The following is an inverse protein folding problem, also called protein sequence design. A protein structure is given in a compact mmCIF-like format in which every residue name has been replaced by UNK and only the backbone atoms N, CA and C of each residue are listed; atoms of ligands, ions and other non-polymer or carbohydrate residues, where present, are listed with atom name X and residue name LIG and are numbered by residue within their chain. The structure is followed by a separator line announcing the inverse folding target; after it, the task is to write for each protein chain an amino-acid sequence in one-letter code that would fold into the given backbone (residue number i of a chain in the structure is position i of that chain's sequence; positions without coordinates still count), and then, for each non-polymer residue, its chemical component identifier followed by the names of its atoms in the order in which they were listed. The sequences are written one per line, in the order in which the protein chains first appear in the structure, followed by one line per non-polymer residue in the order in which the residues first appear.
data_IF_789471698835
#
_entry.id   IF_789471698835
#
_cell.length_a   1.000
_cell.length_b   1.000
_cell.length_c   1.000
_cell.angle_alpha   90.00
_cell.angle_beta   90.00
_cell.angle_gamma   90.00
#
_symmetry.space_group_name_H-M   'P 1'
#
loop_
_entity.id
_entity.type
_entity.pdbx_description
1 polymer ?
#
# COMPACT_ATOMS: atom_id res chain seq x y z
N UNK A 1 12.47 9.49 -14.12
CA UNK A 1 11.04 10.82 -14.07
C UNK A 1 10.21 10.63 -14.12
N UNK A 2 9.81 10.20 -12.96
CA UNK A 2 8.59 9.06 -12.65
C UNK A 2 7.03 9.32 -13.80
N UNK A 3 7.12 8.02 -14.32
CA UNK A 3 6.08 7.89 -15.36
C UNK A 3 4.73 7.88 -14.46
N UNK A 4 3.38 9.09 -14.75
CA UNK A 4 2.60 8.99 -13.98
C UNK A 4 1.38 8.28 -14.41
N UNK A 5 0.93 8.17 -15.33
CA UNK A 5 0.08 6.96 -16.23
C UNK A 5 0.23 7.04 -17.96
N UNK A 6 -0.54 5.85 -18.39
CA UNK A 6 -0.44 5.80 -19.44
C UNK A 6 -0.18 6.58 -20.43
N UNK A 7 -0.79 7.33 -20.57
CA UNK A 7 -0.74 8.65 -21.67
C UNK A 7 0.75 9.34 -21.83
N UNK A 8 0.93 9.51 -20.01
CA UNK A 8 2.55 9.91 -20.11
C UNK A 8 3.77 9.11 -21.09
N UNK A 9 3.60 7.96 -20.68
CA UNK A 9 4.50 6.33 -21.15
C UNK A 9 4.39 6.10 -22.31
N UNK A 10 3.03 6.40 -23.04
CA UNK A 10 2.79 6.27 -24.62
C UNK A 10 3.41 7.79 -25.35
N UNK A 11 3.36 8.94 -24.58
CA UNK A 11 4.45 10.19 -25.02
C UNK A 11 5.50 10.16 -25.31
N UNK A 12 6.26 9.24 -23.92
CA UNK A 12 6.93 9.43 -23.65
C UNK A 12 7.86 8.31 -24.80
N UNK A 13 7.10 6.93 -25.15
CA UNK A 13 7.83 6.20 -26.29
C UNK A 13 7.57 6.60 -27.11
N UNK A 14 6.86 6.98 -27.98
CA UNK A 14 6.15 8.07 -29.10
C UNK A 14 7.59 9.32 -29.06
N UNK A 15 8.10 10.10 -28.11
CA UNK A 15 9.30 11.08 -28.58
C UNK A 15 10.86 10.08 -28.55
N UNK A 16 10.58 9.04 -27.69
CA UNK A 16 12.35 8.65 -27.78
C UNK A 16 12.02 7.50 -28.50
N UNK A 17 11.34 6.99 -29.61
CA UNK A 17 11.38 6.36 -30.74
C UNK A 17 11.11 7.04 -32.02
N UNK A 18 10.86 8.51 -31.56
CA UNK A 18 9.85 8.76 -33.00
C UNK A 18 8.87 7.83 -33.59
N UNK A 19 8.63 7.49 -33.07
CA UNK A 19 7.63 6.08 -33.76
C UNK A 19 5.99 6.99 -33.17
N UNK A 20 5.03 6.99 -33.82
CA UNK A 20 3.83 7.66 -33.68
C UNK A 20 3.12 6.43 -33.69
N UNK A 21 3.27 5.51 -34.75
CA UNK A 21 2.34 3.88 -34.07
C UNK A 21 2.64 3.10 -33.41
N UNK A 22 3.76 3.84 -32.19
CA UNK A 22 4.62 2.53 -31.41
C UNK A 22 3.57 2.03 -30.50
N UNK A 23 2.62 2.18 -30.49
CA UNK A 23 1.10 1.45 -29.61
C UNK A 23 0.90 0.50 -30.51
N UNK A 24 0.28 0.74 -31.43
CA UNK A 24 0.13 -0.20 -32.97
C UNK A 24 1.32 -1.30 -32.93
N UNK A 25 2.57 -0.66 -33.18
CA UNK A 25 3.77 -2.35 -32.97
C UNK A 25 3.35 -2.93 -31.95
N UNK A 26 3.20 -2.18 -30.46
CA UNK A 26 3.33 -3.25 -29.13
C UNK A 26 2.31 -4.22 -29.71
N UNK A 27 1.21 -3.70 -29.69
CA UNK A 27 -0.08 -4.47 -29.43
C UNK A 27 0.00 -6.03 -31.12
N UNK A 28 0.76 -4.97 -32.01
CA UNK A 28 0.94 -6.17 -33.30
C UNK A 28 2.04 -7.50 -32.37
N UNK A 29 2.99 -7.02 -32.01
CA UNK A 29 3.95 -7.60 -31.48
C UNK A 29 3.17 -8.97 -30.19
N UNK A 30 2.51 -7.79 -29.19
CA UNK A 30 1.71 -8.94 -28.13
C UNK A 30 0.97 -10.15 -29.02
N UNK A 31 0.48 -9.46 -29.95
CA UNK A 31 -0.31 -10.89 -30.68
C UNK A 31 0.20 -11.95 -31.18
N UNK A 32 1.36 -12.36 -31.24
CA UNK A 32 2.38 -13.12 -31.75
C UNK A 32 2.83 -13.67 -30.53
N UNK A 33 2.30 -13.09 -29.38
CA UNK A 33 3.24 -13.83 -27.77
C UNK A 33 2.52 -15.44 -27.95
N UNK A 34 3.48 -16.38 -27.55
CA UNK A 34 2.59 -17.77 -27.30
C UNK A 34 2.67 -17.35 -25.69
N UNK A 35 1.88 -17.74 -25.16
CA UNK A 35 2.25 -17.59 -23.83
C UNK A 35 1.65 -18.85 -23.38
N UNK A 36 2.74 -19.64 -21.97
CA UNK A 36 2.82 -21.04 -21.46
C UNK A 36 1.04 -21.07 -21.00
N UNK A 37 1.17 -22.37 -20.77
CA UNK A 37 0.22 -23.31 -20.74
C UNK A 37 -0.04 -22.78 -18.54
N UNK A 38 -1.16 -22.84 -18.43
CA UNK A 38 -1.55 -22.34 -16.50
C UNK A 38 -0.76 -22.75 -15.33
N UNK A 39 -0.26 -24.29 -15.98
CA UNK A 39 0.55 -25.02 -14.69
C UNK A 39 1.99 -25.03 -15.01
N UNK A 40 2.54 -24.11 -16.39
CA UNK A 40 3.71 -23.84 -16.18
C UNK A 40 4.34 -22.97 -15.31
N UNK A 41 5.38 -23.78 -14.37
CA UNK A 41 6.18 -23.19 -13.46
C UNK A 41 7.13 -22.21 -13.83
N UNK A 42 7.55 -22.03 -14.84
CA UNK A 42 7.81 -20.87 -15.72
C UNK A 42 7.45 -20.07 -16.68
N UNK A 43 6.39 -20.16 -16.43
CA UNK A 43 5.28 -18.93 -17.22
C UNK A 43 6.22 -17.68 -17.18
N UNK A 44 6.24 -17.07 -15.99
CA UNK A 44 6.71 -15.92 -15.45
C UNK A 44 8.00 -15.47 -16.35
N UNK A 45 8.96 -16.21 -16.40
CA UNK A 45 10.28 -16.46 -16.31
C UNK A 45 10.25 -15.96 -18.21
N UNK A 46 9.32 -17.05 -18.70
CA UNK A 46 8.77 -16.74 -20.23
C UNK A 46 8.26 -15.30 -20.64
N UNK A 47 6.94 -14.64 -20.10
CA UNK A 47 6.73 -13.48 -20.20
C UNK A 47 7.88 -12.47 -19.92
N UNK A 48 8.78 -12.41 -18.81
CA UNK A 48 9.69 -11.36 -18.26
C UNK A 48 10.87 -11.35 -19.84
N UNK A 49 11.29 -12.72 -20.46
CA UNK A 49 12.04 -12.88 -21.76
C UNK A 49 11.33 -11.96 -22.93
N UNK A 50 10.26 -12.78 -23.01
CA UNK A 50 9.22 -11.93 -24.07
C UNK A 50 8.95 -10.21 -23.94
N UNK A 51 9.05 -9.96 -23.00
CA UNK A 51 9.34 -8.37 -22.62
C UNK A 51 10.62 -7.69 -22.85
N UNK A 52 11.36 -8.35 -22.72
CA UNK A 52 12.85 -7.93 -22.78
C UNK A 52 13.63 -7.94 -23.97
N UNK A 53 12.85 -9.20 -25.19
CA UNK A 53 13.49 -9.12 -26.67
C UNK A 53 12.30 -8.06 -27.25
N UNK A 54 11.55 -7.60 -27.04
CA UNK A 54 10.62 -6.46 -26.99
C UNK A 54 11.56 -5.25 -26.70
N UNK A 55 11.79 -5.26 -26.01
CA UNK A 55 12.87 -4.33 -25.13
C UNK A 55 13.57 -3.48 -26.16
N UNK A 56 14.54 -5.03 -26.82
CA UNK A 56 15.58 -4.53 -27.39
C UNK A 56 15.49 -4.97 -28.89
N UNK A 57 14.08 -5.22 -29.11
CA UNK A 57 13.58 -4.60 -31.00
C UNK A 57 13.75 -3.23 -30.46
N UNK A 58 12.69 -2.75 -29.66
CA UNK A 58 12.45 -1.04 -29.78
C UNK A 58 13.58 -0.29 -29.65
N UNK A 59 14.54 -0.48 -28.89
CA UNK A 59 15.23 0.11 -28.22
C UNK A 59 16.64 0.05 -28.69
N UNK A 60 17.30 -0.94 -29.25
CA UNK A 60 18.02 -1.57 -29.39
C UNK A 60 19.14 -1.57 -28.59
N UNK A 61 20.22 -0.91 -28.74
CA UNK A 61 21.29 -0.85 -27.14
C UNK A 61 20.98 0.70 -26.45
N UNK A 62 19.80 0.81 -26.89
CA UNK A 62 19.69 2.41 -25.55
C UNK A 62 18.66 1.71 -24.84
N UNK A 63 18.85 1.13 -23.84
CA UNK A 63 17.54 0.71 -22.78
C UNK A 63 18.05 1.86 -21.53
N UNK A 64 17.74 2.83 -22.07
CA UNK A 64 17.78 3.88 -20.26
C UNK A 64 16.77 3.54 -19.67
N UNK A 65 16.45 3.68 -18.63
CA UNK A 65 15.37 2.83 -17.23
C UNK A 65 13.90 3.29 -17.91
N UNK A 66 14.10 4.97 -18.03
CA UNK A 66 12.66 5.30 -18.12
C UNK A 66 11.65 5.60 -19.43
N UNK A 67 12.86 4.68 -20.53
CA UNK A 67 12.18 3.82 -21.84
C UNK A 67 11.54 2.71 -21.35
N UNK A 68 12.61 1.94 -20.70
CA UNK A 68 12.29 0.24 -20.04
C UNK A 68 10.65 0.62 -19.65
N UNK A 69 10.51 1.16 -17.90
CA UNK A 69 9.41 1.85 -17.44
C UNK A 69 8.53 2.02 -18.28
N UNK A 70 8.39 2.81 -19.27
CA UNK A 70 7.30 3.67 -20.36
C UNK A 70 6.73 2.21 -21.13
N UNK A 71 8.02 1.35 -21.69
CA UNK A 71 7.42 0.52 -22.38
C UNK A 71 6.37 -0.76 -21.39
N UNK A 72 7.33 -0.90 -20.48
CA UNK A 72 6.85 -1.95 -18.78
C UNK A 72 5.25 -1.25 -19.09
N UNK A 73 4.64 -0.03 -18.44
CA UNK A 73 3.36 0.40 -18.59
C UNK A 73 2.63 -0.51 -19.62
N UNK A 74 2.68 0.05 -21.11
CA UNK A 74 1.90 0.05 -22.32
C UNK A 74 2.15 -1.75 -22.09
N UNK A 75 3.13 -2.53 -22.07
CA UNK A 75 2.74 -3.67 -22.53
C UNK A 75 1.72 -4.09 -20.90
N UNK A 76 2.28 -4.12 -19.65
CA UNK A 76 1.95 -5.27 -18.81
C UNK A 76 0.11 -4.43 -18.97
N UNK A 77 -0.32 -2.84 -18.84
CA UNK A 77 -1.95 -3.07 -19.16
C UNK A 77 -2.41 -4.05 -20.02
N UNK A 78 -2.04 -4.32 -20.97
CA UNK A 78 -2.38 -5.25 -21.63
C UNK A 78 -2.54 -6.48 -21.58
N UNK A 79 -1.13 -6.97 -20.73
CA UNK A 79 -0.84 -8.63 -20.60
C UNK A 79 -1.11 -8.97 -19.00
N UNK A 80 -2.15 -7.96 -18.30
CA UNK A 80 -2.14 -7.97 -16.82
C UNK A 80 -2.90 -9.14 -16.56
N UNK A 81 -4.02 -9.46 -17.32
CA UNK A 81 -4.89 -10.35 -16.66
C UNK A 81 -4.26 -11.74 -17.13
N UNK A 82 -3.66 -11.92 -18.21
CA UNK A 82 -3.10 -13.23 -18.54
C UNK A 82 -1.89 -13.36 -17.05
N UNK A 83 -1.00 -12.16 -17.04
CA UNK A 83 0.08 -12.32 -15.99
C UNK A 83 -0.84 -13.16 -14.79
N UNK A 84 -1.51 -12.11 -14.46
CA UNK A 84 -1.93 -11.91 -12.78
C UNK A 84 -2.64 -13.72 -12.83
N UNK A 85 -3.41 -14.34 -14.05
CA UNK A 85 -3.91 -15.34 -13.72
C UNK A 85 -3.13 -16.36 -13.60
N UNK A 86 -1.92 -16.58 -14.20
CA UNK A 86 -0.82 -17.33 -13.95
C UNK A 86 -0.44 -17.49 -12.25
N UNK A 87 -0.38 -16.50 -12.13
CA UNK A 87 0.38 -15.90 -10.92
C UNK A 87 -0.92 -16.14 -9.06
N UNK A 88 -1.71 -15.63 -9.68
CA UNK A 88 -3.10 -15.95 -8.68
C UNK A 88 -3.38 -17.42 -8.59
N UNK A 89 -3.41 -18.62 -9.80
CA UNK A 89 -3.48 -19.70 -9.77
C UNK A 89 -2.38 -20.52 -8.68
N UNK A 90 -0.99 -19.71 -8.54
CA UNK A 90 0.00 -20.36 -7.82
C UNK A 90 -0.18 -20.06 -6.59
N UNK A 91 -0.70 -18.79 -6.36
CA UNK A 91 -1.15 -17.94 -4.65
C UNK A 91 -2.30 -18.31 -4.33
N UNK A 92 -3.22 -19.07 -4.95
CA UNK A 92 -4.41 -18.97 -4.44
C UNK A 92 -4.59 -19.28 -3.00
N UNK A 93 -3.82 -20.04 -2.45
CA UNK A 93 -3.85 -20.86 -0.86
C UNK A 93 -3.64 -19.82 -0.53
N UNK A 94 -2.50 -19.25 -0.41
CA UNK A 94 -1.76 -18.17 0.24
C UNK A 94 -2.64 -17.17 0.50
N UNK A 95 -3.45 -16.80 -0.69
CA UNK A 95 -3.50 -15.47 -0.47
C UNK A 95 -5.63 -15.55 0.42
N UNK A 96 -5.56 -16.81 -0.08
CA UNK A 96 -6.96 -17.48 0.75
C UNK A 96 -6.61 -17.08 2.10
N UNK A 97 -5.99 -17.87 2.50
CA UNK A 97 -5.43 -18.25 4.02
C UNK A 97 -5.21 -16.93 4.53
N UNK A 98 -4.55 -15.70 3.69
CA UNK A 98 -3.97 -14.65 4.36
C UNK A 98 -5.22 -13.92 4.52
N UNK A 99 -6.19 -13.59 3.38
CA UNK A 99 -7.15 -12.69 3.71
C UNK A 99 -8.41 -13.63 4.80
N UNK A 100 -8.56 -14.60 5.00
CA UNK A 100 -9.15 -15.29 6.41
C UNK A 100 -8.58 -14.92 7.47
N UNK A 101 -6.74 -14.56 7.36
CA UNK A 101 -6.18 -14.24 9.01
C UNK A 101 -6.70 -12.75 8.93
N UNK A 102 -6.68 -12.10 7.95
CA UNK A 102 -6.41 -10.53 8.30
C UNK A 102 -8.59 -10.73 8.78
N UNK A 103 -9.36 -11.44 8.39
CA UNK A 103 -10.52 -11.03 8.45
C UNK A 103 -10.92 -11.70 9.89
N UNK A 104 -10.05 -11.92 10.43
CA UNK A 104 -9.83 -13.27 11.83
C UNK A 104 -9.33 -11.76 12.84
N UNK A 105 -8.15 -11.67 12.39
CA UNK A 105 -7.22 -10.02 13.02
C UNK A 105 -8.63 -8.72 13.27
N UNK A 106 -8.90 -8.87 12.09
CA UNK A 106 -9.81 -7.51 12.37
C UNK A 106 -10.99 -7.85 13.33
N UNK A 107 -11.53 -9.03 13.37
CA UNK A 107 -12.90 -9.09 14.30
C UNK A 107 -12.17 -9.20 15.62
N UNK A 108 -11.01 -9.07 15.99
CA UNK A 108 -10.11 -8.77 17.18
C UNK A 108 -10.08 -7.27 17.11
N UNK A 109 -10.09 -6.45 16.58
CA UNK A 109 -9.63 -4.93 16.51
C UNK A 109 -8.42 -4.90 16.94
N UNK A 110 -6.77 -5.21 16.05
CA UNK A 110 -5.93 -5.27 16.35
C UNK A 110 -5.44 -4.10 16.14
N UNK A 111 -4.63 -3.65 17.34
CA UNK A 111 -3.49 -2.08 17.13
C UNK A 111 -2.70 -2.36 16.87
N UNK A 112 -1.47 -1.67 16.55
CA UNK A 112 -0.27 -1.87 16.06
C UNK A 112 0.43 -1.87 17.66
N UNK A 113 0.28 -1.71 18.93
CA UNK A 113 0.82 -1.84 20.22
C UNK A 113 1.06 -3.45 20.16
N UNK A 114 -0.14 -4.28 19.78
CA UNK A 114 -0.24 -5.49 20.30
C UNK A 114 0.72 -6.38 19.35
N UNK A 115 1.01 -5.53 17.86
CA UNK A 115 2.59 -6.11 17.23
C UNK A 115 3.97 -5.39 17.65
N UNK A 116 3.68 -4.71 19.09
CA UNK A 116 4.96 -4.30 19.31
C UNK A 116 5.21 -3.06 19.33
N UNK A 117 4.25 -2.15 18.84
CA UNK A 117 4.74 -0.43 18.55
C UNK A 117 4.32 0.17 19.61
N UNK A 118 5.33 0.90 19.62
CA UNK A 118 5.04 1.70 21.08
C UNK A 118 3.54 2.16 21.17
N UNK A 119 3.23 2.57 22.16
CA UNK A 119 1.07 3.21 22.39
C UNK A 119 1.10 4.51 21.38
N UNK A 120 1.85 4.94 21.22
CA UNK A 120 1.86 6.14 19.65
C UNK A 120 1.99 6.26 18.67
N UNK A 121 1.87 5.21 18.61
CA UNK A 121 1.86 4.85 16.98
C UNK A 121 0.63 4.24 16.66
N UNK A 122 -0.32 3.51 17.62
CA UNK A 122 -2.24 3.34 17.57
C UNK A 122 -2.52 3.98 17.34
N UNK A 123 -2.31 5.10 16.27
CA UNK A 123 -3.20 6.02 15.33
C UNK A 123 -4.52 5.51 14.13
N UNK A 124 -5.62 5.93 14.08
CA UNK A 124 -5.98 6.09 12.76
C UNK A 124 -4.80 6.31 11.41
N UNK A 125 -4.92 5.35 10.41
CA UNK A 125 -4.32 5.42 9.50
C UNK A 125 -5.19 5.20 8.22
N UNK A 126 -6.02 6.00 8.46
CA UNK A 126 -7.27 6.21 7.10
C UNK A 126 -6.84 6.13 5.75
N UNK A 127 -6.12 7.20 5.53
CA UNK A 127 -5.05 7.61 4.19
C UNK A 127 -4.30 6.37 4.03
N UNK A 128 -3.72 6.04 4.56
CA UNK A 128 -2.64 4.91 4.16
C UNK A 128 -3.56 3.22 3.73
N UNK A 129 -4.59 3.11 4.56
CA UNK A 129 -5.54 2.21 4.76
C UNK A 129 -6.61 2.36 3.27
N UNK A 130 -6.94 3.52 2.60
CA UNK A 130 -7.87 3.89 1.71
C UNK A 130 -6.61 3.36 0.22
N UNK A 131 -5.60 4.40 0.18
CA UNK A 131 -4.68 4.02 -0.46
C UNK A 131 -4.10 2.63 -1.08
N UNK A 132 -3.35 1.89 0.29
CA UNK A 132 -3.49 0.51 0.05
C UNK A 132 -4.66 -0.37 -0.69
N UNK A 133 -5.63 -0.17 -0.14
CA UNK A 133 -7.07 -1.18 -0.43
C UNK A 133 -7.32 -1.17 -1.86
N UNK A 134 -6.61 -0.51 -2.89
CA UNK A 134 -7.00 -0.44 -4.28
C UNK A 134 -5.96 -1.09 -4.90
N UNK A 135 -4.79 -1.70 -4.24
CA UNK A 135 -4.06 -1.93 -5.00
C UNK A 135 -4.07 -2.84 -5.90
N UNK A 136 -5.24 -3.92 -5.85
CA UNK A 136 -5.65 -5.23 -7.18
C UNK A 136 -6.36 -4.25 -8.09
N UNK A 137 -6.68 -3.00 -7.85
CA UNK A 137 -7.11 -2.58 -9.19
C UNK A 137 -6.28 -1.87 -10.50
N UNK A 138 -4.82 -2.02 -9.75
CA UNK A 138 -4.07 -1.42 -10.44
C UNK A 138 -3.54 -2.70 -11.50
N UNK A 139 -2.65 -2.33 -12.78
CA UNK A 139 -2.69 -3.11 -13.60
C UNK A 139 -0.79 -3.23 -13.94
N UNK A 140 -0.44 -2.37 -13.80
CA UNK A 140 1.08 -2.35 -14.27
C UNK A 140 1.67 -2.40 -12.77
N UNK A 141 3.07 -3.28 -12.88
CA UNK A 141 3.98 -3.64 -11.77
C UNK A 141 4.35 -2.12 -10.87
N UNK A 142 4.42 -0.91 -11.82
CA UNK A 142 4.88 0.43 -11.64
C UNK A 142 3.67 0.96 -10.77
N UNK A 143 2.72 0.62 -11.19
CA UNK A 143 1.08 1.30 -10.41
C UNK A 143 0.89 0.63 -9.15
N UNK A 144 1.16 -0.36 -9.14
CA UNK A 144 1.23 -1.30 -7.70
C UNK A 144 2.44 -0.99 -6.95
N UNK A 145 3.47 -0.12 -7.04
CA UNK A 145 4.68 -0.39 -6.88
C UNK A 145 4.45 1.23 -5.66
N UNK A 146 4.14 2.36 -6.99
CA UNK A 146 3.58 3.51 -6.67
C UNK A 146 2.89 3.31 -5.12
N UNK A 147 2.03 2.59 -5.64
CA UNK A 147 0.72 2.23 -4.40
C UNK A 147 1.57 1.54 -3.12
N UNK A 148 2.34 0.91 -3.39
CA UNK A 148 3.09 0.77 -1.84
C UNK A 148 4.42 2.03 -1.60
N UNK A 149 4.57 2.69 -2.11
CA UNK A 149 5.14 3.78 -1.78
C UNK A 149 4.58 4.68 -1.13
N UNK A 150 3.16 5.46 -1.81
CA UNK A 150 2.51 6.12 -1.76
C UNK A 150 1.79 5.48 -0.11
N UNK A 151 1.81 4.30 -0.01
CA UNK A 151 1.25 3.71 1.52
C UNK A 151 2.04 4.02 2.43
N UNK A 152 3.24 3.90 2.08
CA UNK A 152 4.29 4.04 3.06
C UNK A 152 4.50 5.23 3.30
N UNK A 153 4.82 6.42 2.17
CA UNK A 153 4.62 7.88 2.81
C UNK A 153 3.33 8.37 3.81
N UNK A 154 2.65 7.70 2.99
CA UNK A 154 1.22 8.41 4.31
C UNK A 154 0.54 7.41 5.43
N UNK A 155 1.51 6.67 5.53
CA UNK A 155 2.11 5.78 7.22
C UNK A 155 2.47 6.88 7.76
N UNK A 156 4.09 7.70 7.61
CA UNK A 156 5.05 8.85 8.18
C UNK A 156 4.24 9.70 8.41
N UNK A 157 3.63 10.24 7.14
CA UNK A 157 2.56 11.80 7.07
C UNK A 157 1.63 11.99 8.60
N UNK A 158 0.68 10.52 8.55
CA UNK A 158 -0.34 9.95 9.29
C UNK A 158 0.36 10.05 10.34
N UNK A 159 1.21 9.59 10.96
CA UNK A 159 2.02 9.44 12.14
C UNK A 159 2.74 11.00 12.93
N UNK A 160 3.61 11.44 11.66
CA UNK A 160 3.99 12.87 11.92
C UNK A 160 2.98 14.09 12.62
N UNK A 161 1.66 13.88 11.75
CA UNK A 161 0.62 14.38 11.97
C UNK A 161 0.05 14.62 12.96
N UNK A 162 -0.11 13.25 13.72
CA UNK A 162 -0.69 13.19 14.78
C UNK A 162 0.44 13.65 16.31
N UNK A 163 1.55 13.78 16.10
CA UNK A 163 2.57 13.99 16.98
C UNK A 163 2.70 15.63 16.81
N UNK A 164 2.91 16.54 15.75
CA UNK A 164 2.42 17.20 15.62
C UNK A 164 1.36 17.95 16.51
N UNK A 165 0.16 17.59 16.59
CA UNK A 165 -1.12 17.61 17.50
C UNK A 165 -0.78 17.72 18.61
N UNK A 166 -0.55 16.95 18.91
CA UNK A 166 -0.37 16.73 20.54
C UNK A 166 1.14 17.28 21.33
N UNK A 167 2.18 18.22 20.62
CA UNK A 167 2.85 18.60 20.68
C UNK A 167 2.88 20.12 20.81
N UNK A 168 1.89 20.12 19.67
CA UNK A 168 1.00 21.91 20.02
C UNK A 168 0.49 22.73 20.51
N UNK A 169 -0.29 20.87 21.14
CA UNK A 169 -1.18 21.12 22.25
C UNK A 169 -0.49 21.09 23.82
N UNK A 170 0.73 20.77 23.72
CA UNK A 170 0.77 20.56 24.79
C UNK A 170 2.66 21.61 25.14
N UNK A 171 2.65 22.67 25.13
CA UNK A 171 3.88 23.51 25.28
C UNK A 171 5.27 23.14 26.49
N UNK A 172 5.19 22.75 26.94
CA UNK A 172 6.21 21.74 28.04
C UNK A 172 6.71 20.88 26.93
N UNK A 173 6.79 20.34 25.64
CA UNK A 173 6.95 18.98 25.52
C UNK A 173 7.64 19.13 23.77
N UNK A 174 7.65 20.79 23.55
CA UNK A 174 7.99 21.29 22.32
C UNK A 174 9.49 20.28 21.76
N UNK A 175 10.10 19.90 22.89
CA UNK A 175 11.62 19.50 22.35
C UNK A 175 11.73 18.18 22.48
N UNK A 176 10.22 17.12 22.29
CA UNK A 176 10.36 15.73 22.64
C UNK A 176 9.58 15.40 21.56
N UNK A 177 9.90 15.52 20.32
CA UNK A 177 9.30 14.87 18.94
C UNK A 177 10.33 13.93 19.25
N UNK A 178 9.25 12.24 19.55
CA UNK A 178 10.23 11.03 19.12
C UNK A 178 10.42 10.78 17.86
N UNK A 179 12.07 10.08 17.32
CA UNK A 179 12.38 9.85 15.91
C UNK A 179 11.45 8.76 16.11
N UNK A 180 10.56 8.56 14.75
CA UNK A 180 10.28 7.31 14.46
C UNK A 180 11.40 6.32 14.10
N UNK A 181 11.51 5.60 14.51
CA UNK A 181 12.53 4.27 14.29
C UNK A 181 11.97 3.16 13.27
N UNK A 182 12.61 2.51 12.22
CA UNK A 182 12.04 1.59 11.39
C UNK A 182 11.41 0.51 11.92
N UNK A 183 11.45 -0.10 13.72
CA UNK A 183 11.07 -1.01 14.09
C UNK A 183 9.73 -0.92 14.29
N UNK A 184 9.07 0.45 14.43
CA UNK A 184 7.55 1.02 14.82
C UNK A 184 6.88 0.46 13.79
N UNK A 185 7.20 1.06 12.66
CA UNK A 185 7.10 1.23 11.27
C UNK A 185 6.29 -0.12 10.77
N UNK A 186 6.80 -1.58 11.12
CA UNK A 186 6.74 -2.54 11.05
C UNK A 186 5.47 -3.27 11.39
N UNK A 187 5.03 -2.95 12.98
CA UNK A 187 3.58 -3.29 13.07
C UNK A 187 2.81 -2.41 12.39
N UNK A 188 2.79 -0.82 12.53
CA UNK A 188 1.87 -0.24 11.90
C UNK A 188 1.75 -1.03 10.46
N UNK A 189 2.31 -0.70 9.69
CA UNK A 189 2.21 -1.55 8.14
C UNK A 189 1.52 -2.74 8.29
N UNK A 190 1.77 -3.73 9.53
CA UNK A 190 0.93 -5.11 9.61
C UNK A 190 -0.34 -4.27 9.91
N UNK A 191 -0.85 -3.78 10.37
CA UNK A 191 -2.02 -3.02 11.03
C UNK A 191 -2.74 -2.54 9.35
N UNK A 192 -2.15 -1.79 8.77
CA UNK A 192 -2.42 -1.04 7.63
C UNK A 192 -2.93 -2.55 6.77
N UNK A 193 -2.48 -3.29 6.39
CA UNK A 193 -2.30 -4.45 5.53
C UNK A 193 -3.67 -5.25 6.44
N UNK A 194 -3.57 -5.35 7.30
CA UNK A 194 -4.74 -6.23 7.68
C UNK A 194 -5.91 -5.43 7.49
N UNK A 195 -6.21 -4.16 7.67
CA UNK A 195 -7.02 -3.19 7.75
C UNK A 195 -7.70 -2.92 6.28
N UNK A 196 -6.65 -3.15 5.06
CA UNK A 196 -7.11 -2.86 3.92
C UNK A 196 -7.53 -3.60 3.19
N UNK A 197 -7.77 -5.13 3.61
CA UNK A 197 -8.74 -6.52 2.96
C UNK A 197 -8.01 -6.78 2.16
N UNK A 198 -6.93 -6.91 2.05
CA UNK A 198 -6.31 -7.16 0.35
C UNK A 198 -6.46 -9.11 0.36
N UNK A 199 -7.41 -8.76 -1.11
CA UNK A 199 -7.50 -10.45 -1.94
C UNK A 199 -6.28 -10.93 -1.93
N UNK A 200 -5.65 -10.60 -2.88
CA UNK A 200 -4.59 -11.01 -3.62
C UNK A 200 -3.42 -10.56 -3.22
N UNK A 201 -3.01 -10.76 -2.02
CA UNK A 201 -1.08 -9.99 -1.28
C UNK A 201 -0.53 -10.76 -2.32
N UNK A 202 0.08 -11.96 -1.55
CA UNK A 202 1.44 -12.63 -2.44
C UNK A 202 0.86 -12.57 -4.02
N UNK A 203 -0.06 -12.39 -4.73
CA UNK A 203 -0.02 -12.60 -5.93
C UNK A 203 0.59 -11.14 -6.37
N UNK A 204 -0.21 -9.67 -5.29
CA UNK A 204 0.36 -8.75 -6.10
C UNK A 204 2.08 -8.20 -5.92
N UNK A 205 2.47 -8.93 -4.89
CA UNK A 205 3.58 -8.79 -4.15
C UNK A 205 4.49 -9.77 -5.24
N UNK A 206 4.09 -10.59 -5.41
CA UNK A 206 4.82 -11.55 -6.58
C UNK A 206 5.23 -10.79 -7.86
N UNK A 207 3.87 -10.56 -8.27
CA UNK A 207 3.60 -9.90 -9.32
C UNK A 207 4.49 -8.71 -9.36
N UNK A 208 4.71 -7.42 -8.73
CA UNK A 208 5.55 -5.89 -8.59
C UNK A 208 7.18 -7.55 -8.64
N UNK A 209 7.41 -8.02 -7.67
CA UNK A 209 9.13 -8.19 -7.74
C UNK A 209 9.39 -8.67 -8.82
N UNK A 210 8.11 -9.63 -9.79
CA UNK A 210 8.83 -10.03 -10.95
C UNK A 210 9.01 -8.95 -11.96
N UNK A 211 8.10 -8.50 -11.98
CA UNK A 211 8.03 -7.13 -13.41
C UNK A 211 8.46 -5.72 -13.12
N UNK A 212 8.56 -5.27 -11.99
CA UNK A 212 9.06 -4.15 -11.69
C UNK A 212 10.43 -3.58 -11.95
N UNK A 213 10.67 -3.01 -13.21
CA UNK A 213 11.88 -3.14 -13.69
C UNK A 213 13.33 -2.73 -12.89
N UNK A 214 12.89 -1.28 -12.20
CA UNK A 214 13.97 -0.92 -11.16
C UNK A 214 14.04 -1.34 -9.90
N UNK A 215 13.88 -2.24 -9.31
CA UNK A 215 13.25 -2.82 -7.84
C UNK A 215 14.98 -3.56 -7.75
N UNK A 216 15.62 -3.42 -8.01
CA UNK A 216 17.17 -3.55 -7.98
C UNK A 216 17.88 -2.46 -7.78
N UNK A 217 17.72 -1.46 -8.62
CA UNK A 217 18.39 -0.31 -8.73
C UNK A 217 17.82 0.79 -7.82
N UNK A 218 16.85 1.04 -7.49
CA UNK A 218 16.34 1.98 -6.72
C UNK A 218 16.26 1.35 -5.08
N UNK A 219 17.72 1.93 -4.47
CA UNK A 219 17.35 1.08 -2.91
C UNK A 219 16.41 1.23 -1.77
N UNK A 220 15.87 2.41 -2.16
CA UNK A 220 14.79 3.01 -1.48
C UNK A 220 13.23 2.48 -1.46
N UNK A 221 13.00 2.58 -3.39
CA UNK A 221 12.19 1.47 -3.36
C UNK A 221 12.25 0.24 -2.50
N UNK A 222 13.67 -0.43 -3.22
CA UNK A 222 13.67 -2.19 -2.71
C UNK A 222 13.50 -2.14 -0.93
N UNK A 223 13.70 -1.28 -0.56
CA UNK A 223 13.27 -1.45 1.16
C UNK A 223 11.89 -0.88 1.76
N UNK A 224 11.36 -0.54 0.71
CA UNK A 224 10.30 -0.46 1.23
C UNK A 224 9.18 -1.34 0.90
N UNK A 225 9.42 -2.03 -0.54
CA UNK A 225 8.79 -3.35 -1.07
C UNK A 225 9.32 -4.34 0.17
N UNK A 226 10.45 -4.35 0.56
CA UNK A 226 10.81 -5.66 1.71
C UNK A 226 10.12 -5.37 2.80
N UNK A 227 9.97 -3.78 2.92
CA UNK A 227 9.25 -3.85 4.42
C UNK A 227 7.58 -4.31 4.36
N UNK A 228 7.10 -4.23 2.90
CA UNK A 228 5.74 -4.82 3.07
C UNK A 228 5.63 -6.24 2.90
N UNK A 229 6.82 -7.14 2.38
CA UNK A 229 7.16 -8.16 2.03
C UNK A 229 7.45 -8.95 3.28
N UNK A 230 7.93 -8.33 4.42
CA UNK A 230 8.23 -8.74 5.36
C UNK A 230 7.02 -8.31 7.06
N UNK A 231 6.19 -7.48 6.49
CA UNK A 231 4.59 -7.13 6.80
C UNK A 231 3.65 -8.01 6.84
N UNK A 232 3.61 -8.65 5.66
CA UNK A 232 2.82 -9.67 5.10
C UNK A 232 3.48 -10.90 5.81
N UNK A 233 4.70 -11.38 5.71
CA UNK A 233 5.06 -12.78 6.91
C UNK A 233 4.91 -12.27 7.97
N UNK A 234 4.98 -11.79 8.90
CA UNK A 234 4.65 -11.62 10.07
C UNK A 234 2.94 -11.20 10.24
N UNK A 235 2.33 -10.69 9.58
CA UNK A 235 0.84 -11.16 9.67
C UNK A 235 0.58 -12.69 9.45
N UNK A 236 1.09 -13.18 8.35
CA UNK A 236 0.70 -14.61 7.83
C UNK A 236 1.15 -15.64 9.07
N UNK A 237 2.15 -15.10 9.78
CA UNK A 237 3.01 -16.01 11.03
C UNK A 237 2.27 -15.78 12.54
N UNK A 238 1.45 -14.64 12.76
CA UNK A 238 0.77 -14.62 13.84
C UNK A 238 -0.31 -15.52 13.81
N UNK A 239 -0.22 -16.03 15.44
CA UNK A 239 -1.21 -16.85 15.80
C UNK A 239 -2.47 -16.19 16.42
N UNK A 240 -3.37 -15.87 16.19
CA UNK A 240 -4.57 -15.31 16.29
C UNK A 240 -4.89 -15.49 17.98
N UNK A 241 -4.51 -16.30 18.67
CA UNK A 241 -4.63 -17.03 19.39
C UNK A 241 -4.35 -16.38 20.95
N UNK A 242 -2.83 -15.63 20.29
CA UNK A 242 -1.73 -14.92 21.39
C UNK A 242 -2.29 -13.46 21.18
N UNK A 243 -2.64 -13.06 20.37
CA UNK A 243 -3.45 -11.59 20.00
C UNK A 243 -4.26 -11.54 21.08
N UNK A 244 -3.77 -10.86 22.21
CA UNK A 244 -5.28 -10.29 23.16
C UNK A 244 -5.94 -9.65 22.13
N UNK A 245 -7.36 -9.44 22.70
CA UNK A 245 -7.80 -7.99 22.28
C UNK A 245 -7.72 -6.29 22.09
N UNK A 246 -7.40 -6.16 21.35
CA UNK A 246 -6.96 -4.54 21.70
C UNK A 246 -7.63 -4.07 22.67
N UNK A 247 -7.05 -3.66 24.09
CA UNK A 247 -8.02 -2.81 25.06
C UNK A 247 -8.53 -1.70 23.82
N UNK A 248 -9.76 -1.39 24.01
CA UNK A 248 -10.87 -0.63 23.45
C UNK A 248 -10.67 0.83 23.58
N UNK A 249 -9.54 1.20 23.95
CA UNK A 249 -9.33 2.70 23.66
C UNK A 249 -10.05 3.17 22.00
N UNK A 250 -10.33 2.73 21.15
CA UNK A 250 -10.64 2.70 19.96
C UNK A 250 -11.77 2.42 19.66
N UNK A 251 -12.57 3.83 19.93
CA UNK A 251 -14.45 3.48 19.94
C UNK A 251 -14.61 3.37 18.90
N UNK A 252 -15.08 2.03 18.34
CA UNK A 252 -15.87 1.57 16.94
C UNK A 252 -16.71 2.06 16.61
N UNK A 253 -17.48 2.72 17.86
CA UNK A 253 -19.49 3.22 18.44
C UNK A 253 -18.79 3.93 19.06
N UNK A 254 -19.15 5.45 18.85
CA UNK A 254 -18.91 5.94 19.97
C UNK A 254 -20.76 6.31 20.38
N UNK A 255 -21.30 5.61 21.19
CA UNK A 255 -22.55 6.12 21.95
C UNK A 255 -22.53 7.50 22.51
N UNK A 256 -23.06 8.28 22.04
CA UNK A 256 -23.15 9.33 22.31
C UNK A 256 -22.81 10.27 23.72
N UNK A 257 -23.76 9.58 24.73
CA UNK A 257 -23.84 9.63 25.78
C UNK A 257 -22.61 9.50 26.98
N UNK A 258 -21.86 8.78 26.46
CA UNK A 258 -20.59 8.28 27.14
C UNK A 258 -19.31 9.12 26.94
N UNK A 259 -19.22 9.86 25.49
CA UNK A 259 -18.77 10.77 25.12
C UNK A 259 -19.09 12.38 25.62
N UNK A 260 -19.88 12.31 26.09
CA UNK A 260 -20.70 14.09 26.57
C UNK A 260 -20.15 13.97 28.29
N UNK A 261 -20.08 12.64 28.84
CA UNK A 261 -19.13 12.64 29.83
C UNK A 261 -17.63 12.95 29.95
N UNK A 262 -16.99 12.66 28.99
CA UNK A 262 -15.78 12.85 28.68
C UNK A 262 -15.36 13.69 28.42
N UNK A 263 -16.07 14.61 27.56
CA UNK A 263 -16.15 15.90 27.60
C UNK A 263 -16.18 16.90 28.06
N UNK A 264 -16.86 16.70 29.18
CA UNK A 264 -17.86 17.34 30.46
C UNK A 264 -16.40 17.81 31.62
N UNK A 265 -15.42 16.50 31.61
CA UNK A 265 -14.63 16.71 32.87
C UNK A 265 -13.33 17.25 32.08
N UNK A 266 -13.46 18.80 32.08
CA UNK A 266 -12.20 19.77 31.55
C UNK A 266 -11.25 19.50 32.66
N UNK A 267 -10.89 18.32 33.76
CA UNK A 267 -9.86 18.46 34.78
C UNK A 267 -8.70 17.88 34.41
N UNK A 268 -8.80 16.89 32.97
CA UNK A 268 -7.99 15.74 32.70
C UNK A 268 -6.93 16.55 31.34
N UNK A 269 -6.86 17.73 31.29
CA UNK A 269 -6.31 17.79 29.82
C UNK A 269 -4.67 18.15 29.52
N UNK A 270 -4.31 17.39 30.55
CA UNK A 270 -2.72 17.30 31.13
C UNK A 270 -2.37 16.05 30.40
N UNK A 271 -2.99 15.03 29.78
CA UNK A 271 -2.60 13.72 29.70
C UNK A 271 -3.09 13.41 27.74
N UNK A 272 -3.35 14.27 26.95
CA UNK A 272 -3.82 13.66 25.73
C UNK A 272 -2.77 12.29 25.00
N UNK A 273 -3.51 11.66 24.76
CA UNK A 273 -2.57 10.94 23.98
C UNK A 273 -2.40 10.87 22.53
N UNK A 274 -2.04 10.63 21.70
CA UNK A 274 -1.74 10.21 20.14
C UNK A 274 -3.33 9.84 19.50
N UNK A 275 -3.78 8.78 20.33
CA UNK A 275 -4.86 7.91 20.08
C UNK A 275 -6.33 8.76 20.56
N UNK A 276 -6.04 9.49 21.68
CA UNK A 276 -7.37 10.54 21.61
C UNK A 276 -7.37 11.50 20.94
N UNK A 277 -6.12 12.00 20.30
CA UNK A 277 -5.74 13.15 19.72
C UNK A 277 -6.26 13.05 18.08
N UNK A 278 -5.97 11.76 17.75
CA UNK A 278 -6.29 11.18 16.06
C UNK A 278 -7.83 11.22 16.38
N UNK A 279 -8.61 10.38 17.31
CA UNK A 279 -10.04 10.42 17.28
C UNK A 279 -11.02 12.04 17.30
N UNK A 280 -10.43 12.62 17.79
CA UNK A 280 -10.80 13.67 18.32
C UNK A 280 -10.78 14.23 16.49
N UNK A 281 -9.93 14.04 15.80
CA UNK A 281 -9.95 14.89 14.38
C UNK A 281 -10.84 14.02 13.68
N UNK A 282 -10.86 12.81 13.91
CA UNK A 282 -12.01 11.80 13.32
C UNK A 282 -13.14 12.66 13.29
N UNK A 283 -13.67 12.60 14.56
CA UNK A 283 -14.68 13.35 15.12
C UNK A 283 -15.00 14.50 14.27
N UNK A 284 -14.34 15.49 14.43
CA UNK A 284 -14.48 16.95 14.04
C UNK A 284 -14.62 16.74 12.28
N UNK A 285 -14.15 15.93 11.63
CA UNK A 285 -14.66 15.30 10.33
C UNK A 285 -15.95 15.17 9.85
N UNK A 286 -16.46 13.73 11.16
CA UNK A 286 -17.55 13.85 10.85
C UNK A 286 -18.69 14.63 10.92
N UNK A 287 -18.25 15.03 12.57
CA UNK A 287 -19.30 16.32 13.36
C UNK A 287 -19.63 17.63 11.65
N UNK A 288 -18.17 18.21 10.97
CA UNK A 288 -18.60 19.25 10.11
C UNK A 288 -19.07 18.73 8.81
N UNK A 289 -19.18 17.26 8.69
CA UNK A 289 -19.43 16.50 7.58
C UNK A 289 -21.15 16.60 7.75
N UNK A 290 -21.43 15.89 8.79
CA UNK A 290 -22.92 15.62 8.97
C UNK A 290 -23.94 17.74 9.20
N UNK A 291 -22.85 18.38 10.15
CA UNK A 291 -23.55 20.04 10.21
C UNK A 291 -23.93 20.41 8.66
N UNK A 292 -22.77 19.77 7.34
CA UNK A 292 -23.51 20.48 6.33
C UNK A 292 -24.25 19.49 5.23
N UNK A 293 -24.98 18.60 6.19
CA UNK A 293 -25.96 18.17 5.31
C UNK A 293 -27.36 18.10 5.55
N UNK A 294 -27.52 19.46 6.98
CA UNK A 294 -29.07 19.88 7.74
C UNK A 294 -29.61 21.07 7.18
N UNK A 295 -28.12 22.30 6.65
CA UNK A 295 -28.66 22.97 5.69
C UNK A 295 -29.19 23.33 4.25
N UNK A 296 -29.80 22.54 4.12
CA UNK A 296 -30.88 22.46 2.78
C UNK A 296 -32.18 22.42 3.08
#
# INVERSE_FOLDING_TARGET
MDIKDLKHAEQLLIKTTQNQDIKDLIETQLSTWVFPELSDRLAVATIKNLFYDLCKEIFHDDQSDNKVEALQWLVFDQIHDICLTYIRARFSDQDKAFFEKCRTLLGINVSAEQFGANENYSIPLSAAIVELSVLDNYKTPGEKMNCLCTTYDLVFAEIKTAMVAVISQNSEKENEIPVIDNRDILPVLMVVIIKSKLSHIFSNLFYVKSFYHTMDDNRVVSDIFRSFEKAVQEVAKTDTRDVQPGAAKMIQSIDLEEYMKITLSDEDQSRRTLVDEANHRALNLITKSTVDHDSV
#
